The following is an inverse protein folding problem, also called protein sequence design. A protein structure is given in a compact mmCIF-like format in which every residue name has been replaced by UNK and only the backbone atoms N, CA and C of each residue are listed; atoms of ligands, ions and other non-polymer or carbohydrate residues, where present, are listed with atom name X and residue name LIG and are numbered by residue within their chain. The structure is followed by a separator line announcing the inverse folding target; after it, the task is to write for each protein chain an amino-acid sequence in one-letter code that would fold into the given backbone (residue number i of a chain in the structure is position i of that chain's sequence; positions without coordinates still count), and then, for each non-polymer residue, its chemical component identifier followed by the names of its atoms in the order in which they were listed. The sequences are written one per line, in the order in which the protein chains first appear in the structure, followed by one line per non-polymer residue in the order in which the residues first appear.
data_IF_181663526748
#
_entry.id   IF_181663526748
#
_cell.length_a   1.000
_cell.length_b   1.000
_cell.length_c   1.000
_cell.angle_alpha   90.00
_cell.angle_beta   90.00
_cell.angle_gamma   90.00
#
_symmetry.space_group_name_H-M   'P 1'
#
loop_
_entity.id
_entity.type
_entity.pdbx_description
1 polymer ?
#
# COMPACT_ATOMS: atom_id res chain seq x y z
N UNK A 1 -3.91 14.07 -11.77
CA UNK A 1 -2.40 13.80 -11.13
C UNK A 1 -2.78 13.33 -10.01
N UNK A 2 -3.35 13.53 -8.61
CA UNK A 2 -4.29 13.44 -7.40
C UNK A 2 -4.89 11.68 -7.31
N UNK A 3 -5.81 11.99 -8.45
CA UNK A 3 -6.28 10.27 -8.44
C UNK A 3 -5.29 8.95 -8.57
N UNK A 4 -4.09 9.38 -9.36
CA UNK A 4 -3.19 8.42 -9.81
C UNK A 4 -2.14 8.21 -8.91
N UNK A 5 -2.01 9.32 -7.87
CA UNK A 5 -1.09 9.28 -6.70
C UNK A 5 -1.63 8.35 -5.89
N UNK A 6 -2.49 8.21 -5.69
CA UNK A 6 -3.51 7.31 -4.80
C UNK A 6 -3.52 5.74 -5.12
N UNK A 7 -3.92 5.57 -6.85
CA UNK A 7 -3.98 4.74 -7.26
C UNK A 7 -2.78 3.95 -7.24
N UNK A 8 -1.26 4.49 -7.10
CA UNK A 8 -0.52 3.81 -7.60
C UNK A 8 0.39 3.80 -6.03
N UNK A 9 0.45 2.68 -5.03
CA UNK A 9 1.08 2.46 -3.67
C UNK A 9 1.97 1.17 -3.00
N UNK A 10 2.41 1.76 -2.48
CA UNK A 10 3.53 0.65 -2.19
C UNK A 10 3.43 -1.07 -2.43
N UNK A 11 1.40 -1.42 -1.89
CA UNK A 11 1.53 -2.62 -2.38
C UNK A 11 1.71 -2.85 -4.08
N UNK A 12 1.52 -1.81 -4.77
CA UNK A 12 1.68 -2.42 -6.36
C UNK A 12 3.80 -2.77 -6.53
N UNK A 13 4.27 -2.21 -5.74
CA UNK A 13 6.20 -2.63 -5.48
C UNK A 13 6.55 -3.93 -5.12
N UNK A 14 5.87 -4.28 -3.85
CA UNK A 14 6.26 -5.52 -3.24
C UNK A 14 5.23 -6.82 -3.01
N UNK A 15 3.69 -5.91 -3.24
CA UNK A 15 2.60 -7.03 -3.44
C UNK A 15 1.67 -8.03 -4.40
N UNK A 16 1.88 -7.03 -5.05
CA UNK A 16 1.27 -7.21 -6.83
C UNK A 16 2.79 -8.39 -7.47
N UNK A 17 4.27 -8.54 -7.17
CA UNK A 17 5.31 -9.25 -8.20
C UNK A 17 5.11 -10.50 -7.17
N UNK A 18 4.93 -10.70 -5.70
CA UNK A 18 5.06 -11.61 -4.86
C UNK A 18 3.92 -12.54 -5.05
N UNK A 19 2.34 -11.75 -5.61
CA UNK A 19 1.21 -12.65 -5.62
C UNK A 19 1.30 -13.37 -7.36
N UNK A 20 2.25 -12.37 -8.05
CA UNK A 20 2.33 -12.96 -9.80
C UNK A 20 3.26 -14.55 -9.64
N UNK A 21 4.31 -13.88 -8.39
CA UNK A 21 5.37 -15.12 -8.30
C UNK A 21 4.43 -16.34 -7.48
N UNK A 22 4.01 -16.08 -6.64
CA UNK A 22 2.95 -17.42 -6.05
C UNK A 22 2.03 -18.15 -6.42
N UNK A 23 1.06 -17.26 -7.29
CA UNK A 23 0.08 -17.97 -8.18
C UNK A 23 0.39 -18.42 -9.83
N UNK A 24 1.61 -18.76 -9.95
CA UNK A 24 1.76 -19.32 -11.33
C UNK A 24 2.44 -18.08 -12.41
N UNK A 25 2.95 -17.45 -12.35
CA UNK A 25 3.70 -15.95 -12.35
C UNK A 25 2.95 -15.24 -13.49
N UNK A 26 3.28 -15.63 -14.85
CA UNK A 26 2.66 -14.82 -15.92
C UNK A 26 0.97 -15.51 -15.61
N UNK A 27 0.32 -16.09 -15.54
CA UNK A 27 -1.00 -17.05 -15.93
C UNK A 27 -1.81 -16.35 -14.80
N UNK A 28 -1.50 -15.50 -13.72
CA UNK A 28 -1.81 -15.08 -12.68
C UNK A 28 -2.71 -13.13 -13.30
N UNK A 29 -1.76 -12.97 -14.53
CA UNK A 29 -2.44 -11.53 -15.36
C UNK A 29 -3.94 -11.47 -15.49
N UNK A 30 -4.32 -13.03 -15.91
CA UNK A 30 -5.81 -13.07 -17.02
C UNK A 30 -6.86 -13.02 -16.00
N UNK A 31 -6.80 -14.15 -14.64
CA UNK A 31 -7.56 -13.44 -13.69
C UNK A 31 -7.20 -12.18 -13.13
N UNK A 32 -6.39 -12.07 -12.51
CA UNK A 32 -6.52 -10.41 -12.57
C UNK A 32 -6.82 -9.21 -13.15
N UNK A 33 -6.40 -9.36 -14.39
CA UNK A 33 -6.67 -8.48 -15.34
C UNK A 33 -8.91 -8.20 -15.41
N UNK A 34 -9.03 -9.60 -15.58
CA UNK A 34 -10.43 -9.86 -15.52
C UNK A 34 -10.54 -8.77 -13.92
N UNK A 35 -10.89 -9.44 -13.05
CA UNK A 35 -11.42 -8.87 -12.30
C UNK A 35 -11.10 -7.61 -11.74
N UNK A 36 -10.10 -6.54 -12.46
CA UNK A 36 -9.99 -5.08 -12.48
C UNK A 36 -10.95 -4.57 -13.26
N UNK A 37 -11.23 -5.43 -14.28
CA UNK A 37 -12.28 -5.22 -15.13
C UNK A 37 -13.85 -4.84 -14.99
N UNK A 38 -13.89 -5.88 -14.08
CA UNK A 38 -15.36 -6.66 -13.73
C UNK A 38 -15.45 -5.70 -12.47
N UNK A 39 -14.80 -6.03 -11.33
CA UNK A 39 -15.15 -5.08 -10.24
C UNK A 39 -14.56 -4.22 -9.66
N UNK A 40 -12.88 -3.67 -10.00
CA UNK A 40 -12.30 -2.84 -9.49
C UNK A 40 -12.57 -1.80 -10.30
N UNK A 41 -12.73 -1.73 -11.89
CA UNK A 41 -13.62 -0.30 -12.42
C UNK A 41 -14.34 0.31 -12.39
N UNK A 42 -15.97 -0.73 -11.88
CA UNK A 42 -17.10 -0.29 -11.44
C UNK A 42 -17.10 0.22 -9.93
N UNK A 43 -16.11 -0.63 -9.20
CA UNK A 43 -16.41 0.05 -7.87
C UNK A 43 -15.68 1.42 -7.98
N UNK A 44 -14.36 1.87 -8.54
CA UNK A 44 -13.73 2.65 -8.19
C UNK A 44 -14.78 3.94 -8.94
N UNK A 45 -15.52 3.30 -10.32
CA UNK A 45 -16.47 4.98 -11.04
C UNK A 45 -17.21 4.83 -10.23
N UNK A 46 -17.98 3.81 -9.70
CA UNK A 46 -19.06 4.26 -8.10
C UNK A 46 -18.72 4.96 -7.27
N UNK A 47 -17.26 5.00 -6.96
CA UNK A 47 -17.08 5.77 -5.83
C UNK A 47 -16.71 7.50 -6.37
N UNK A 48 -16.11 7.27 -7.48
CA UNK A 48 -16.07 8.72 -7.98
C UNK A 48 -17.16 9.46 -8.46
N UNK A 49 -17.98 8.82 -8.84
CA UNK A 49 -19.56 9.26 -9.78
C UNK A 49 -19.99 9.85 -7.93
N UNK A 50 -20.21 9.08 -7.06
CA UNK A 50 -20.88 9.53 -5.90
C UNK A 50 -20.45 10.58 -5.40
N UNK A 51 -19.11 10.79 -5.28
CA UNK A 51 -18.22 11.59 -4.62
C UNK A 51 -18.52 12.91 -5.18
N UNK A 52 -18.31 12.26 -7.01
CA UNK A 52 -18.34 14.17 -7.56
C UNK A 52 -19.89 14.64 -7.35
N UNK A 53 -21.00 13.63 -7.46
CA UNK A 53 -22.24 13.89 -7.58
C UNK A 53 -22.73 14.63 -6.10
N UNK A 54 -22.22 13.97 -4.60
CA UNK A 54 -22.43 14.53 -3.15
C UNK A 54 -21.77 15.54 -2.96
N UNK A 55 -20.54 16.06 -3.52
CA UNK A 55 -20.05 17.29 -3.61
C UNK A 55 -19.37 17.59 -2.37
N UNK A 56 -19.50 16.55 -1.04
CA UNK A 56 -19.29 16.61 0.41
C UNK A 56 -18.63 15.54 0.81
N UNK A 57 -18.47 15.46 1.97
CA UNK A 57 -17.44 15.02 2.63
C UNK A 57 -17.89 13.35 3.07
N UNK A 58 -17.33 12.24 3.13
CA UNK A 58 -17.83 10.62 3.28
C UNK A 58 -18.74 10.54 4.01
N UNK A 59 -18.42 11.25 5.22
CA UNK A 59 -19.60 10.97 6.24
C UNK A 59 -21.46 11.66 5.85
N UNK A 60 -21.34 12.79 5.97
CA UNK A 60 -21.70 14.05 5.25
C UNK A 60 -22.94 13.46 3.77
N UNK A 61 -22.37 12.37 3.32
CA UNK A 61 -22.86 12.05 1.76
C UNK A 61 -23.29 10.61 2.39
N UNK A 62 -23.16 10.02 3.22
CA UNK A 62 -24.05 8.65 3.54
C UNK A 62 -25.04 9.22 4.12
N UNK A 63 -24.95 10.37 5.43
CA UNK A 63 -26.20 10.93 6.04
C UNK A 63 -27.33 11.64 5.07
N UNK A 64 -26.64 11.82 3.87
CA UNK A 64 -27.86 12.80 3.15
C UNK A 64 -28.44 11.98 1.91
N UNK A 65 -27.70 11.05 1.45
CA UNK A 65 -28.08 10.17 0.77
C UNK A 65 -28.98 8.40 1.23
N UNK A 66 -28.64 8.06 2.35
CA UNK A 66 -28.69 7.24 3.00
C UNK A 66 -28.62 6.93 4.55
N UNK A 67 -29.40 7.44 5.07
CA UNK A 67 -29.25 7.48 7.19
C UNK A 67 -29.03 6.54 7.47
N UNK A 68 -29.81 5.43 7.05
CA UNK A 68 -29.50 3.91 7.29
C UNK A 68 -28.18 3.43 7.31
N UNK A 69 -27.18 3.93 6.52
CA UNK A 69 -26.05 3.28 6.04
C UNK A 69 -25.37 4.23 6.40
N UNK A 70 -25.14 5.51 7.62
CA UNK A 70 -24.26 6.26 7.85
C UNK A 70 -23.13 5.94 8.61
N UNK A 71 -23.35 5.11 9.09
CA UNK A 71 -22.00 3.65 9.50
C UNK A 71 -20.74 3.43 9.02
N UNK A 72 -21.27 3.66 7.52
CA UNK A 72 -20.44 3.76 6.50
C UNK A 72 -19.38 4.46 6.43
N UNK A 73 -19.76 5.72 6.36
CA UNK A 73 -19.22 6.77 6.13
C UNK A 73 -18.10 6.95 7.51
N UNK A 74 -18.57 6.51 8.83
CA UNK A 74 -17.77 6.76 10.01
C UNK A 74 -16.41 5.59 9.82
N UNK A 75 -17.20 4.37 9.37
CA UNK A 75 -16.43 3.16 9.33
C UNK A 75 -15.15 3.71 7.96
N UNK A 76 -15.19 4.41 6.75
CA UNK A 76 -14.46 4.46 6.26
C UNK A 76 -13.16 5.65 6.51
N UNK A 77 -13.99 6.37 7.33
CA UNK A 77 -12.92 7.80 7.94
C UNK A 77 -12.04 6.80 9.14
N UNK A 78 -12.23 5.85 9.69
CA UNK A 78 -11.42 5.31 10.71
C UNK A 78 -10.08 4.25 10.13
N UNK A 79 -11.09 3.72 9.17
CA UNK A 79 -10.29 2.75 8.33
C UNK A 79 -9.00 3.30 7.70
N UNK A 80 -9.07 5.26 7.21
CA UNK A 80 -8.40 5.54 6.21
C UNK A 80 -7.37 6.54 7.43
N UNK A 81 -8.23 6.87 8.58
CA UNK A 81 -6.95 7.40 9.92
C UNK A 81 -5.85 6.56 9.79
N UNK A 82 -6.23 4.85 10.38
CA UNK A 82 -5.58 4.13 10.79
C UNK A 82 -4.61 3.67 9.49
N UNK A 83 -4.99 3.87 8.36
CA UNK A 83 -4.12 3.95 7.06
C UNK A 83 -2.81 4.80 7.00
N UNK A 84 -3.89 6.01 6.93
CA UNK A 84 -2.42 7.30 7.52
C UNK A 84 -1.37 6.82 8.20
N UNK A 85 -1.90 6.55 9.70
CA UNK A 85 -0.52 6.53 11.01
C UNK A 85 0.50 5.08 10.25
N UNK A 86 -0.33 4.25 9.44
CA UNK A 86 0.74 3.50 9.41
C UNK A 86 1.89 3.89 7.94
N UNK A 87 0.98 4.24 7.25
CA UNK A 87 1.70 4.67 5.88
C UNK A 87 2.52 5.77 5.95
N UNK A 88 2.36 6.79 7.10
CA UNK A 88 3.65 8.03 7.33
C UNK A 88 4.74 7.47 7.89
N UNK A 89 4.14 6.14 8.84
CA UNK A 89 5.79 5.36 9.23
C UNK A 89 6.52 4.75 8.13
N UNK A 90 6.25 4.41 7.14
CA UNK A 90 6.79 3.61 6.26
C UNK A 90 7.34 4.28 5.39
N UNK A 91 7.21 6.15 5.49
CA UNK A 91 7.45 6.96 4.61
C UNK A 91 8.43 7.39 5.36
N UNK A 92 8.04 7.31 6.60
CA UNK A 92 9.56 7.68 7.57
C UNK A 92 10.91 6.48 7.64
N UNK A 93 10.37 5.36 7.31
CA UNK A 93 11.87 4.52 7.25
C UNK A 93 12.68 4.66 6.29
N UNK A 94 11.57 4.75 5.04
CA UNK A 94 11.85 5.08 3.89
C UNK A 94 13.01 6.39 3.58
N UNK A 95 12.61 7.45 4.36
CA UNK A 95 13.11 8.63 3.89
C UNK A 95 14.40 8.12 4.91
N UNK A 96 14.62 7.76 6.05
CA UNK A 96 16.00 7.29 6.88
C UNK A 96 16.56 6.42 6.19
N UNK A 97 16.35 5.33 5.50
CA UNK A 97 17.12 4.73 5.03
C UNK A 97 17.35 5.56 3.42
N UNK A 98 16.72 6.26 2.80
CA UNK A 98 17.44 7.38 1.80
C UNK A 98 18.51 8.12 2.27
N UNK A 99 18.62 9.38 3.57
CA UNK A 99 19.50 9.46 4.28
C UNK A 99 21.06 8.74 4.76
N UNK A 100 20.86 7.29 5.40
CA UNK A 100 21.66 6.23 5.54
C UNK A 100 22.35 5.40 4.53
N UNK A 101 21.63 6.04 2.90
CA UNK A 101 22.34 5.58 2.19
C UNK A 101 23.46 6.89 1.57
N UNK A 102 23.44 7.77 1.78
CA UNK A 102 24.28 9.21 1.76
C UNK A 102 25.97 8.59 2.28
N UNK A 103 26.28 7.23 2.17
CA UNK A 103 28.05 6.91 2.25
C UNK A 103 28.46 5.64 1.50
N UNK A 104 29.49 5.82 1.40
CA UNK A 104 29.99 4.83 0.38
C UNK A 104 30.12 3.47 0.51
N UNK A 105 30.07 3.08 1.64
CA UNK A 105 29.34 1.96 2.55
C UNK A 105 28.50 1.33 3.16
N UNK A 106 27.54 0.59 2.96
CA UNK A 106 25.96 0.69 3.26
C UNK A 106 26.13 0.10 4.80
N UNK A 107 25.38 0.62 5.43
CA UNK A 107 25.53 -0.02 6.84
C UNK A 107 24.50 -1.58 7.18
N UNK A 108 24.18 -1.85 5.66
CA UNK A 108 23.15 -3.29 6.15
C UNK A 108 24.28 -3.77 5.36
N UNK A 109 25.61 -3.19 4.63
CA UNK A 109 26.38 -4.60 3.66
C UNK A 109 27.25 -5.35 4.62
N UNK A 110 27.27 -4.78 5.97
CA UNK A 110 28.39 -5.24 7.30
C UNK A 110 27.51 -5.89 7.93
N UNK A 111 28.45 -7.36 8.34
CA UNK A 111 28.29 -7.62 10.11
C UNK A 111 28.69 -7.11 11.50
N UNK A 112 29.65 -5.76 11.26
CA UNK A 112 30.76 -5.37 12.21
C UNK A 112 29.94 -4.09 12.88
N UNK A 113 28.97 -4.14 12.91
CA UNK A 113 28.07 -2.95 13.65
C UNK A 113 27.69 -4.08 15.02
N UNK A 114 27.59 -2.50 15.66
CA UNK A 114 27.03 -2.43 16.93
C UNK A 114 25.96 -3.16 17.56
N UNK A 115 24.42 -3.18 16.80
CA UNK A 115 23.40 -3.98 16.69
C UNK A 115 23.84 -5.08 16.06
N UNK A 116 24.53 -5.66 15.01
CA UNK A 116 24.79 -7.06 15.18
C UNK A 116 24.47 -7.80 15.80
N UNK A 117 23.71 -9.37 16.10
CA UNK A 117 23.89 -10.34 16.78
C UNK A 117 25.16 -11.01 15.61
N UNK A 118 25.86 -12.16 16.72
CA UNK A 118 27.17 -12.96 15.77
C UNK A 118 26.56 -13.25 14.65
N UNK A 119 27.36 -13.09 13.72
CA UNK A 119 26.73 -13.43 12.05
C UNK A 119 27.42 -14.95 12.46
N UNK A 120 26.70 -15.41 12.53
CA UNK A 120 26.67 -17.36 12.24
C UNK A 120 26.65 -17.28 10.56
N UNK A 121 25.67 -16.51 10.17
CA UNK A 121 25.39 -16.34 8.66
C UNK A 121 26.25 -16.21 7.64
N UNK A 122 27.17 -15.90 7.33
CA UNK A 122 28.48 -15.64 6.51
C UNK A 122 29.14 -17.00 6.09
N UNK A 123 29.26 -17.51 7.37
CA UNK A 123 29.79 -18.84 7.54
C UNK A 123 29.40 -20.36 6.47
N UNK A 124 27.98 -20.08 6.62
CA UNK A 124 27.33 -21.11 5.69
C UNK A 124 26.61 -20.87 4.36
N UNK A 125 27.12 -19.81 3.73
CA UNK A 125 27.18 -19.28 2.36
C UNK A 125 28.69 -19.54 1.60
N UNK A 126 29.36 -19.98 2.36
CA UNK A 126 30.53 -20.18 2.23
C UNK A 126 31.36 -21.83 1.99
N UNK A 127 30.31 -22.41 2.21
CA UNK A 127 30.66 -23.83 2.26
C UNK A 127 29.86 -24.41 1.03
#
# INVERSE_FOLDING_TARGET
MSALSLAVGMGNVWRFPYMCYRNGGGAFLFPYLFMVVVAGFPIMFLEFAFGQYGATGIVTIWQKGCPLFEGIGWSITVVTFTMCIYYNMLIAYSVYFIFASFTSQLPWETCGNPWNTKCEFHERMNE
#
